data_IF_045539897682
#
_entry.id   IF_045539897682
#
_cell.length_a   1.000
_cell.length_b   1.000
_cell.length_c   1.000
_cell.angle_alpha   90.00
_cell.angle_beta   90.00
_cell.angle_gamma   90.00
#
_symmetry.space_group_name_H-M   'P 1'
#
loop_
_entity.id
_entity.type
_entity.pdbx_description
1 polymer ?
#
# COMPACT_ATOMS: atom_id res chain seq x y z
N UNK A 1 -0.19 12.28 -13.74
CA UNK A 1 0.11 13.23 -12.54
C UNK A 1 0.89 11.91 -11.55
N UNK A 2 1.70 12.32 -11.02
CA UNK A 2 2.49 11.45 -10.66
C UNK A 2 2.04 10.83 -9.41
N UNK A 3 1.69 9.16 -9.03
CA UNK A 3 1.46 8.23 -8.50
C UNK A 3 2.04 7.61 -8.19
N UNK A 4 1.74 6.89 -6.80
CA UNK A 4 2.51 5.85 -5.99
C UNK A 4 1.83 4.81 -6.46
N UNK A 5 2.28 3.79 -6.61
CA UNK A 5 1.33 2.40 -6.58
C UNK A 5 2.25 1.43 -5.04
N UNK A 6 1.72 0.97 -4.04
CA UNK A 6 2.00 0.34 -3.27
C UNK A 6 1.40 -1.12 -3.56
N UNK A 7 1.82 -2.05 -3.65
CA UNK A 7 1.44 -3.85 -3.89
C UNK A 7 2.42 -4.29 -2.81
N UNK A 8 1.32 -6.02 -2.57
CA UNK A 8 2.13 -6.97 -1.82
C UNK A 8 1.35 -8.11 -2.01
N UNK A 9 1.71 -9.33 -1.29
CA UNK A 9 0.78 -9.86 -1.18
C UNK A 9 -0.18 -10.19 0.16
N UNK A 10 -1.59 -10.03 -0.01
CA UNK A 10 -2.53 -9.85 1.46
C UNK A 10 -1.66 -10.86 2.34
N UNK A 11 -1.92 -9.99 3.43
CA UNK A 11 -1.94 -10.91 4.80
C UNK A 11 -3.24 -11.70 4.75
N UNK A 12 -2.91 -12.95 5.32
CA UNK A 12 -4.09 -13.69 5.69
C UNK A 12 -4.53 -15.16 4.30
N UNK A 13 -4.33 -14.27 2.87
CA UNK A 13 -4.64 -15.31 2.01
C UNK A 13 -3.15 -15.65 1.33
N UNK A 14 -3.40 -16.75 0.73
CA UNK A 14 -1.87 -17.00 0.00
C UNK A 14 -2.52 -16.72 -1.67
N UNK A 15 -1.12 -16.12 -2.09
CA UNK A 15 -0.90 -15.36 -3.49
C UNK A 15 -1.43 -14.68 -3.81
N UNK A 16 -2.39 -14.49 -3.54
CA UNK A 16 -3.35 -12.52 -3.55
C UNK A 16 -2.73 -11.79 -3.38
N UNK A 17 -2.24 -11.12 -4.72
CA UNK A 17 -1.34 -9.63 -4.80
C UNK A 17 -2.61 -8.38 -4.59
N UNK A 18 -2.36 -7.50 -3.76
CA UNK A 18 -3.37 -6.09 -3.92
C UNK A 18 -2.37 -5.16 -3.54
N UNK A 19 -3.19 -3.96 -4.12
CA UNK A 19 -2.51 -2.56 -4.69
C UNK A 19 -3.42 -1.65 -4.53
N UNK A 20 -2.74 -0.62 -3.86
CA UNK A 20 -3.74 0.79 -3.29
C UNK A 20 -2.47 1.79 -4.31
N UNK A 21 -3.26 2.78 -4.93
CA UNK A 21 -2.80 4.07 -5.63
C UNK A 21 -2.94 5.41 -5.04
N UNK A 22 -1.80 5.98 -4.68
CA UNK A 22 -2.02 7.07 -4.08
C UNK A 22 -1.11 8.41 -5.19
N UNK A 23 -1.92 9.61 -4.83
CA UNK A 23 -1.83 10.27 -5.81
C UNK A 23 -0.57 11.25 -4.50
N UNK A 24 0.05 11.65 -5.08
CA UNK A 24 1.51 12.28 -4.18
C UNK A 24 1.18 13.73 -3.97
N UNK A 25 0.18 14.39 -4.60
CA UNK A 25 0.45 16.03 -4.36
C UNK A 25 -0.99 15.88 -3.82
N UNK A 26 -1.76 15.27 -4.09
CA UNK A 26 -3.15 15.52 -3.42
C UNK A 26 -3.72 14.23 -2.09
N UNK A 27 -3.37 13.12 -1.68
CA UNK A 27 -3.20 12.52 -0.99
C UNK A 27 -2.67 12.36 0.21
N UNK A 28 -2.94 12.08 1.52
CA UNK A 28 -1.91 11.98 2.64
C UNK A 28 -2.11 10.94 2.64
N UNK A 29 -0.81 10.01 2.74
CA UNK A 29 -0.70 8.34 2.63
C UNK A 29 0.31 7.90 4.23
N UNK A 30 -0.31 7.04 4.93
CA UNK A 30 0.30 6.75 6.14
C UNK A 30 0.72 5.38 5.72
N UNK A 31 2.26 5.04 6.40
CA UNK A 31 2.64 3.73 5.90
C UNK A 31 2.96 3.28 7.49
N UNK A 32 2.44 2.34 8.10
CA UNK A 32 2.34 1.55 9.28
C UNK A 32 3.19 -0.34 8.86
N UNK A 33 4.06 -0.30 10.10
CA UNK A 33 5.10 -1.22 9.77
C UNK A 33 4.85 -2.36 11.04
N UNK A 34 4.51 -3.33 11.20
CA UNK A 34 4.86 -4.32 12.34
C UNK A 34 5.94 -5.45 12.06
N UNK A 35 6.25 -6.19 12.83
CA UNK A 35 6.94 -7.93 12.72
C UNK A 35 6.12 -8.76 11.76
N UNK A 36 5.28 -8.37 11.37
CA UNK A 36 4.48 -9.35 10.37
C UNK A 36 3.90 -9.04 8.98
N UNK A 37 3.26 -7.25 9.15
CA UNK A 37 2.27 -6.89 8.11
C UNK A 37 2.79 -5.29 7.88
N UNK A 38 2.44 -4.92 6.62
CA UNK A 38 2.71 -3.92 6.58
C UNK A 38 1.43 -3.38 6.08
N UNK A 39 0.81 -1.99 6.50
CA UNK A 39 -0.13 -1.24 5.96
C UNK A 39 0.06 -0.06 5.69
N UNK A 40 -0.53 0.17 4.19
CA UNK A 40 -0.50 1.24 3.60
C UNK A 40 -1.89 2.03 3.41
N UNK A 41 -2.45 3.17 3.93
CA UNK A 41 -3.85 3.88 4.05
C UNK A 41 -3.36 5.47 3.40
N UNK A 42 -4.33 5.66 2.86
CA UNK A 42 -4.50 6.58 1.85
C UNK A 42 -6.12 7.65 2.69
N UNK A 43 -5.40 8.08 4.04
CA UNK A 43 -6.41 8.86 4.76
C UNK A 43 -7.15 9.97 4.42
N UNK A 44 -6.90 10.29 3.05
CA UNK A 44 -7.86 11.19 2.45
C UNK A 44 -8.86 10.64 1.57
N UNK A 45 -8.81 9.13 1.18
CA UNK A 45 -10.14 8.34 1.06
C UNK A 45 -10.08 7.08 1.34
N UNK A 46 -9.60 7.01 2.89
CA UNK A 46 -9.61 6.14 3.94
C UNK A 46 -9.51 4.39 3.01
N UNK A 47 -9.27 4.33 2.32
CA UNK A 47 -8.99 3.11 1.60
C UNK A 47 -7.40 2.71 2.14
N UNK A 48 -7.43 1.07 2.57
CA UNK A 48 -6.26 0.65 3.02
C UNK A 48 -5.71 -0.72 2.50
N UNK A 49 -4.87 -1.41 2.28
CA UNK A 49 -3.81 -2.40 2.31
C UNK A 49 -2.94 -3.20 2.87
N UNK A 50 -3.27 -4.27 3.53
CA UNK A 50 -2.50 -5.23 4.71
C UNK A 50 -1.62 -6.06 3.89
N UNK A 51 -0.71 -6.16 3.84
CA UNK A 51 0.27 -7.21 2.98
C UNK A 51 1.27 -7.60 3.89
N UNK A 52 1.92 -8.77 3.55
CA UNK A 52 3.00 -9.42 4.09
C UNK A 52 4.26 -8.94 4.46
N UNK A 53 4.81 -8.42 5.62
CA UNK A 53 5.94 -7.57 5.54
C UNK A 53 6.75 -7.22 4.72
N UNK A 54 7.52 -8.38 3.70
CA UNK A 54 8.49 -8.72 3.55
C UNK A 54 8.05 -8.24 1.77
N UNK A 55 6.92 -8.18 1.94
CA UNK A 55 5.62 -8.00 0.04
C UNK A 55 5.91 -6.89 -0.20
N UNK A 56 5.71 -5.44 0.09
CA UNK A 56 5.29 -3.99 0.14
C UNK A 56 6.51 -4.21 -1.06
N UNK A 57 6.04 -3.36 -1.87
CA UNK A 57 6.57 -2.95 -3.17
C UNK A 57 5.99 -1.44 -2.79
N UNK A 58 6.84 -0.26 -3.67
CA UNK A 58 6.12 0.75 -3.92
C UNK A 58 6.70 1.18 -5.11
N UNK A 59 6.08 1.54 -6.43
CA UNK A 59 6.68 2.32 -7.48
C UNK A 59 6.00 3.36 -8.16
N UNK A 60 6.55 3.80 -8.55
CA UNK A 60 6.15 5.07 -8.89
C UNK A 60 5.61 5.13 -10.26
N UNK A 61 4.40 5.80 -10.38
CA UNK A 61 3.08 5.65 -11.56
C UNK A 61 2.80 7.35 -11.98
N UNK A 62 3.32 7.25 -13.51
CA UNK A 62 2.47 8.31 -14.78
C UNK A 62 1.11 8.44 -14.96
#
# INVERSE_FOLDING_TARGET
MTKLSYSGLKYGESGVEIKILVDVQNDWCEITHTKKVSQVMNKSTGEYITVNRNTLKCEIVS
#
